data_IF_448830608360
#
_entry.id   IF_448830608360
#
_cell.length_a   1.000
_cell.length_b   1.000
_cell.length_c   1.000
_cell.angle_alpha   90.00
_cell.angle_beta   90.00
_cell.angle_gamma   90.00
#
_symmetry.space_group_name_H-M   'P 1'
#
loop_
_entity.id
_entity.type
_entity.pdbx_description
1 polymer ?
#
# COMPACT_ATOMS: atom_id res chain seq x y z
N UNK A 1 8.11 -13.40 4.95
CA UNK A 1 8.98 -12.12 5.24
C UNK A 1 8.15 -10.99 6.40
N UNK A 2 9.00 -10.59 7.43
CA UNK A 2 8.28 -9.83 8.54
C UNK A 2 7.33 -8.84 7.75
N UNK A 3 6.27 -8.66 8.44
CA UNK A 3 5.40 -7.87 8.34
C UNK A 3 5.26 -6.76 9.54
N UNK A 4 4.50 -5.76 8.98
CA UNK A 4 3.95 -4.67 10.53
C UNK A 4 2.25 -5.24 11.19
N UNK A 5 2.30 -5.71 12.06
CA UNK A 5 0.59 -5.70 12.39
C UNK A 5 0.70 -4.54 12.91
N UNK A 6 -0.46 -3.52 12.40
CA UNK A 6 -1.18 -2.17 12.82
C UNK A 6 -2.30 -2.51 13.61
N UNK A 7 -3.24 -3.64 13.09
CA UNK A 7 -4.66 -3.06 14.04
C UNK A 7 -4.32 -4.39 14.84
N UNK A 8 -5.21 -3.89 16.37
CA UNK A 8 -4.96 -4.79 17.35
C UNK A 8 -6.12 -5.72 17.63
N UNK A 9 -7.33 -6.04 17.12
CA UNK A 9 -8.20 -6.88 16.92
C UNK A 9 -8.48 -7.68 15.78
N UNK A 10 -7.75 -7.74 14.71
CA UNK A 10 -7.85 -8.44 13.37
C UNK A 10 -6.11 -8.33 12.93
N UNK A 11 -5.95 -9.35 12.27
CA UNK A 11 -4.70 -9.91 12.11
C UNK A 11 -4.05 -9.24 10.63
N UNK A 12 -4.42 -7.93 11.10
CA UNK A 12 -4.12 -7.13 9.68
C UNK A 12 -2.28 -6.48 9.73
N UNK A 13 -1.92 -6.61 8.75
CA UNK A 13 -0.51 -6.48 8.85
C UNK A 13 -0.29 -5.95 7.36
N UNK A 14 0.80 -5.18 7.20
CA UNK A 14 1.61 -4.49 5.81
C UNK A 14 3.04 -4.99 5.94
N UNK A 15 2.87 -5.46 4.74
CA UNK A 15 4.38 -6.25 4.58
C UNK A 15 5.76 -5.26 4.91
N UNK A 16 5.83 -4.21 4.26
CA UNK A 16 6.83 -2.80 4.89
C UNK A 16 6.00 -1.97 4.99
N UNK A 17 6.79 -1.58 5.99
CA UNK A 17 6.45 1.02 6.04
C UNK A 17 7.97 1.18 6.43
N UNK A 18 8.38 2.29 6.06
CA UNK A 18 9.62 2.85 6.13
C UNK A 18 8.64 3.69 6.72
N UNK A 19 10.28 4.42 7.95
CA UNK A 19 9.99 5.32 8.79
C UNK A 19 11.10 6.28 9.03
N UNK A 20 11.14 7.80 8.92
CA UNK A 20 11.54 8.28 9.19
C UNK A 20 11.82 9.00 10.78
N UNK A 21 12.69 8.52 12.02
CA UNK A 21 12.65 9.08 13.31
C UNK A 21 11.22 8.16 13.77
N UNK A 22 10.52 7.63 13.18
CA UNK A 22 9.44 6.95 13.95
C UNK A 22 8.37 7.43 13.26
N UNK A 23 8.38 8.27 12.62
CA UNK A 23 6.80 9.02 11.32
C UNK A 23 6.95 7.97 10.27
N UNK A 24 6.02 7.28 10.32
CA UNK A 24 5.47 6.44 9.03
C UNK A 24 5.43 7.27 7.63
N UNK A 25 6.37 7.26 6.64
CA UNK A 25 6.21 7.57 5.43
C UNK A 25 5.87 7.01 4.01
N UNK A 26 6.21 5.86 4.34
CA UNK A 26 5.54 5.08 3.34
C UNK A 26 4.81 3.20 3.83
N UNK A 27 4.12 3.24 2.89
CA UNK A 27 3.73 1.67 2.94
C UNK A 27 4.08 0.77 2.05
N UNK A 28 4.25 -0.60 1.86
CA UNK A 28 4.39 -1.17 0.48
C UNK A 28 3.77 -2.42 0.91
N UNK A 29 3.29 -3.13 -0.11
CA UNK A 29 2.38 -4.30 0.06
C UNK A 29 2.93 -5.14 -1.28
N UNK A 30 3.75 -6.00 -1.18
CA UNK A 30 4.89 -7.02 -2.11
C UNK A 30 3.54 -8.61 -2.67
N UNK A 31 3.52 -8.24 -3.81
CA UNK A 31 3.43 -9.35 -4.91
C UNK A 31 4.52 -10.26 -5.65
N UNK A 32 4.45 -11.12 -5.46
CA UNK A 32 5.58 -12.16 -6.62
C UNK A 32 4.34 -12.68 -8.35
N UNK A 33 5.04 -12.08 -9.86
CA UNK A 33 4.34 -11.98 -11.02
C UNK A 33 4.18 -13.48 -11.47
N UNK A 34 4.39 -14.71 -10.19
CA UNK A 34 4.24 -16.12 -10.63
C UNK A 34 2.53 -16.61 -10.83
N UNK A 35 1.87 -15.43 -9.74
CA UNK A 35 0.23 -15.86 -9.60
C UNK A 35 -0.86 -14.23 -9.17
N UNK A 36 -0.04 -13.44 -8.83
CA UNK A 36 -0.34 -12.06 -8.04
C UNK A 36 -0.22 -11.38 -9.26
N UNK A 37 -0.85 -10.25 -9.57
CA UNK A 37 -0.81 -8.62 -9.77
C UNK A 37 -0.51 -7.81 -8.76
N UNK A 38 -0.12 -6.35 -9.30
CA UNK A 38 0.22 -5.22 -8.99
C UNK A 38 -1.24 -4.60 -8.42
N UNK A 39 -2.22 -5.01 -9.43
CA UNK A 39 -3.73 -4.49 -9.20
C UNK A 39 -4.46 -5.57 -8.01
N UNK A 40 -3.77 -6.60 -7.39
CA UNK A 40 -4.58 -7.74 -6.33
C UNK A 40 -3.91 -6.58 -4.96
N UNK A 41 -2.70 -6.01 -4.97
CA UNK A 41 -1.88 -5.65 -3.81
C UNK A 41 -2.86 -4.22 -3.89
N UNK A 42 -3.35 -3.79 -5.00
CA UNK A 42 -3.96 -2.21 -4.57
C UNK A 42 -5.85 -2.20 -4.61
N UNK A 43 -5.85 -3.76 -4.75
CA UNK A 43 -7.00 -4.40 -4.00
C UNK A 43 -7.28 -4.50 -2.71
N UNK A 44 -6.25 -4.80 -1.72
CA UNK A 44 -6.00 -5.28 -0.79
C UNK A 44 -5.75 -3.72 0.13
N UNK A 45 -5.22 -2.71 -1.00
CA UNK A 45 -5.15 -1.46 -0.08
C UNK A 45 -6.74 -1.21 -0.02
N UNK A 46 -7.63 -1.09 -1.13
CA UNK A 46 -9.17 -0.55 -1.24
C UNK A 46 -9.91 -1.18 -0.39
N UNK A 47 -9.80 -2.46 -0.31
CA UNK A 47 -10.96 -3.47 0.42
C UNK A 47 -10.32 -3.43 2.06
N UNK A 48 -9.14 -3.98 2.77
CA UNK A 48 -8.93 -4.68 3.69
C UNK A 48 -7.96 -3.55 4.35
N UNK A 49 -7.25 -2.42 3.34
CA UNK A 49 -6.65 -1.19 4.45
C UNK A 49 -7.27 -0.25 4.29
N UNK A 50 -8.11 0.02 5.00
CA UNK A 50 -9.21 1.28 4.89
C UNK A 50 -8.84 2.09 6.31
N UNK A 51 -8.33 3.23 6.40
CA UNK A 51 -8.16 4.41 7.19
C UNK A 51 -8.95 4.49 8.63
N UNK A 52 -10.02 3.55 8.35
CA UNK A 52 -10.61 3.12 9.22
C UNK A 52 -11.51 1.59 9.25
N UNK A 53 -11.83 0.50 10.90
CA UNK A 53 -12.17 -0.03 10.47
C UNK A 53 -13.67 0.10 10.78
N UNK A 54 -14.66 -0.77 9.26
CA UNK A 54 -15.71 -0.43 8.91
C UNK A 54 -16.48 -1.10 10.19
N UNK A 55 -16.42 -2.04 11.00
CA UNK A 55 -17.12 -1.99 12.41
C UNK A 55 -17.07 -1.55 13.68
N UNK A 56 -16.02 -1.51 13.98
CA UNK A 56 -15.55 -0.15 14.95
C UNK A 56 -15.50 0.95 15.07
N UNK A 57 -14.96 1.52 13.78
CA UNK A 57 -15.03 2.96 13.14
C UNK A 57 -13.64 3.70 13.84
N UNK A 58 -12.79 2.48 14.41
CA UNK A 58 -11.94 3.27 14.74
C UNK A 58 -10.78 3.74 14.01
N UNK A 59 -9.95 4.99 14.14
CA UNK A 59 -9.02 5.17 12.78
C UNK A 59 -7.88 4.70 12.55
N UNK A 60 -7.35 4.05 11.71
CA UNK A 60 -6.11 3.32 11.56
C UNK A 60 -4.54 4.46 11.58
N UNK A 61 -4.31 4.84 12.85
CA UNK A 61 -3.01 6.10 12.18
C UNK A 61 -2.38 6.13 10.73
N UNK A 62 -1.72 4.57 10.72
CA UNK A 62 -0.84 4.33 9.81
C UNK A 62 -1.36 4.88 8.32
N UNK A 63 -2.41 4.18 8.11
CA UNK A 63 -3.13 4.75 6.61
C UNK A 63 -4.18 6.07 6.63
N UNK A 64 -4.15 7.10 8.22
CA UNK A 64 -5.07 7.60 7.46
C UNK A 64 -4.05 9.39 6.92
N UNK A 65 -5.24 9.35 5.36
CA UNK A 65 -4.83 10.82 5.22
C UNK A 65 -4.05 12.46 5.84
N UNK A 66 -3.25 12.60 5.92
CA UNK A 66 -2.39 13.64 6.33
C UNK A 66 -1.74 13.30 7.64
N UNK A 67 -1.94 11.96 8.27
CA UNK A 67 -1.45 12.03 9.59
C UNK A 67 -0.98 10.92 9.71
N UNK A 68 -0.93 9.45 8.69
CA UNK A 68 -0.32 7.83 8.48
C UNK A 68 1.00 8.41 7.41
N UNK A 69 0.76 7.27 7.17
CA UNK A 69 1.81 7.38 5.69
C UNK A 69 1.51 8.31 4.34
N UNK A 70 2.60 8.84 3.85
CA UNK A 70 2.23 9.84 2.79
C UNK A 70 1.75 9.20 1.24
N UNK A 71 2.93 7.82 1.21
CA UNK A 71 2.41 7.17 -0.16
C UNK A 71 2.35 5.50 0.26
N UNK A 72 1.60 4.90 -0.80
CA UNK A 72 1.01 3.72 -0.08
C UNK A 72 1.22 3.26 -1.73
N UNK A 73 2.50 1.69 -1.75
CA UNK A 73 3.12 1.49 -3.10
C UNK A 73 2.06 -0.06 -2.88
N UNK A 74 1.86 -0.68 -4.37
CA UNK A 74 1.67 -2.01 -4.41
C UNK A 74 2.43 -2.45 -5.18
N UNK A 75 3.63 -3.28 -5.09
CA UNK A 75 4.26 -4.04 -5.90
C UNK A 75 4.30 -5.29 -6.13
N UNK A 76 5.03 -5.21 -7.77
CA UNK A 76 5.40 -6.64 -8.26
C UNK A 76 6.52 -6.91 -8.79
N UNK A 77 7.54 -7.89 -9.12
CA UNK A 77 8.53 -8.08 -9.73
C UNK A 77 8.31 -7.52 -10.97
N UNK A 78 7.64 -6.91 -11.65
CA UNK A 78 7.71 -5.81 -12.89
C UNK A 78 6.73 -4.71 -12.87
N UNK A 79 6.19 -4.40 -11.52
CA UNK A 79 5.10 -3.27 -11.83
C UNK A 79 4.98 -2.53 -10.44
N UNK A 80 4.98 -1.48 -10.24
CA UNK A 80 5.14 -0.44 -8.82
C UNK A 80 3.73 0.62 -8.91
N UNK A 81 3.13 0.08 -8.35
CA UNK A 81 1.32 1.34 -8.25
C UNK A 81 1.34 1.93 -7.00
N UNK A 82 1.12 3.25 -7.04
CA UNK A 82 0.98 3.79 -5.73
C UNK A 82 -0.13 5.09 -5.97
N UNK A 83 -0.35 5.15 -4.62
CA UNK A 83 -1.78 6.03 -4.02
C UNK A 83 -1.40 6.63 -2.84
N UNK A 84 -1.27 8.30 -2.89
CA UNK A 84 -1.34 8.69 -1.59
C UNK A 84 -2.62 9.27 -0.51
N UNK A 85 -3.64 8.92 -1.16
CA UNK A 85 -4.41 8.75 0.05
C UNK A 85 -5.30 7.30 -0.50
N UNK A 86 -5.92 6.69 0.77
CA UNK A 86 -6.78 5.95 0.80
C UNK A 86 -8.00 5.68 0.90
N UNK A 87 -9.30 5.47 -0.11
CA UNK A 87 -10.72 6.10 -0.21
C UNK A 87 -11.34 4.78 -0.69
N UNK A 88 -11.11 3.75 0.01
CA UNK A 88 -11.68 2.37 -0.65
C UNK A 88 -11.78 2.21 -2.37
N UNK A 89 -12.83 2.08 -2.65
CA UNK A 89 -13.21 1.95 -4.04
C UNK A 89 -12.81 3.20 -4.80
N UNK A 90 -13.09 4.41 -3.77
CA UNK A 90 -12.28 6.00 -4.49
C UNK A 90 -11.23 5.98 -4.40
N UNK A 91 -10.12 4.94 -3.95
CA UNK A 91 -8.37 5.17 -4.32
C UNK A 91 -8.12 5.43 -5.75
N UNK A 92 -7.88 6.57 -5.72
CA UNK A 92 -6.77 6.66 -6.61
C UNK A 92 -5.46 6.33 -6.74
N UNK A 93 -5.66 5.21 -7.68
CA UNK A 93 -3.96 4.97 -7.82
C UNK A 93 -3.23 5.30 -8.99
N UNK A 94 -2.05 6.12 -9.08
CA UNK A 94 -1.15 6.73 -9.93
C UNK A 94 0.11 5.81 -10.66
N UNK A 95 0.50 6.19 -12.03
CA UNK A 95 0.71 5.35 -12.83
C UNK A 95 1.80 4.45 -12.38
N UNK A 96 1.58 3.45 -12.67
CA UNK A 96 2.89 2.27 -13.07
C UNK A 96 4.05 2.72 -13.61
N UNK A 97 5.27 2.71 -12.87
CA UNK A 97 6.46 2.10 -12.88
C UNK A 97 6.88 0.47 -13.29
N UNK A 98 7.36 0.07 -14.82
CA UNK A 98 7.34 -1.24 -15.44
C UNK A 98 8.68 -1.12 -15.28
N UNK A 99 9.03 -2.65 -14.86
CA UNK A 99 10.20 -2.99 -15.30
C UNK A 99 10.23 -3.58 -16.53
N UNK A 100 11.07 -3.46 -17.87
CA UNK A 100 11.84 -4.45 -19.38
C UNK A 100 13.06 -4.84 -18.74
N UNK A 101 12.98 -5.74 -18.89
CA UNK A 101 14.46 -6.48 -18.38
C UNK A 101 14.88 -6.05 -16.88
N UNK A 102 16.02 -5.78 -16.64
CA UNK A 102 16.96 -5.30 -15.56
C UNK A 102 16.57 -3.78 -15.38
N UNK A 103 15.90 -3.24 -16.10
CA UNK A 103 15.67 -1.62 -15.71
C UNK A 103 13.78 -1.13 -15.93
N UNK A 104 14.06 -0.29 -14.75
CA UNK A 104 13.13 0.10 -14.39
C UNK A 104 12.32 1.41 -15.09
N UNK A 105 11.48 1.73 -15.94
CA UNK A 105 11.15 2.65 -16.55
C UNK A 105 9.53 3.37 -15.97
N UNK A 106 9.89 4.64 -15.62
CA UNK A 106 8.79 5.64 -15.42
C UNK A 106 8.16 6.25 -16.75
N UNK A 107 6.94 6.02 -16.66
CA UNK A 107 5.95 6.90 -17.97
C UNK A 107 5.57 7.88 -16.66
N UNK A 108 5.44 9.15 -17.11
CA UNK A 108 5.22 10.19 -16.71
C UNK A 108 3.62 10.66 -17.32
N UNK A 109 2.78 11.06 -16.91
CA UNK A 109 1.29 11.54 -17.31
C UNK A 109 1.13 13.25 -16.74
#
# INVERSE_FOLDING_TARGET
MPELKYHPAREFAIDLVLFINGLPVATVELKTDFTQSCEAAMDQYRNDRLPYDAKTKRREPLLTFKRGAVVHFAMSDSEIMMATKLDGENTFSCRSIRAQGRKWHGTCG
#
